data_IF_439389379792
#
_entry.id   IF_439389379792
#
_cell.length_a   1.000
_cell.length_b   1.000
_cell.length_c   1.000
_cell.angle_alpha   90.00
_cell.angle_beta   90.00
_cell.angle_gamma   90.00
#
_symmetry.space_group_name_H-M   'P 1'
#
loop_
_entity.id
_entity.type
_entity.pdbx_description
1 polymer ?
#
# COMPACT_ATOMS: atom_id res chain seq x y z
N UNK A 1 -16.06 15.83 -9.82
CA UNK A 1 -14.44 15.34 -9.46
C UNK A 1 -14.55 13.95 -9.79
N UNK A 2 -13.47 13.75 -10.27
CA UNK A 2 -13.19 12.21 -10.61
C UNK A 2 -12.96 11.09 -9.17
N UNK A 3 -13.48 10.56 -8.25
CA UNK A 3 -13.54 9.81 -7.39
C UNK A 3 -12.13 9.46 -6.91
N UNK A 4 -12.21 10.24 -5.87
CA UNK A 4 -11.16 10.27 -4.75
C UNK A 4 -11.53 8.77 -3.73
N UNK A 5 -12.57 8.63 -3.79
CA UNK A 5 -12.77 7.33 -3.20
C UNK A 5 -12.02 5.79 -3.59
N UNK A 6 -12.14 6.40 -5.15
CA UNK A 6 -11.92 4.87 -5.75
C UNK A 6 -9.80 5.04 -6.33
N UNK A 7 -9.23 5.80 -5.36
CA UNK A 7 -8.27 5.74 -5.39
C UNK A 7 -7.51 5.68 -4.15
N UNK A 8 -6.13 4.45 -4.57
CA UNK A 8 -5.58 3.91 -3.29
C UNK A 8 -4.87 5.09 -2.45
N UNK A 9 -5.09 4.94 -1.32
CA UNK A 9 -4.43 6.51 -0.23
C UNK A 9 -4.18 5.92 0.88
N UNK A 10 -3.18 6.60 1.65
CA UNK A 10 -2.67 6.54 2.57
C UNK A 10 -3.18 7.54 3.72
N UNK A 11 -3.94 6.34 4.74
CA UNK A 11 -4.82 7.28 5.71
C UNK A 11 -3.75 7.05 7.09
N UNK A 12 -3.37 8.38 7.98
CA UNK A 12 -2.35 8.77 9.01
C UNK A 12 -3.12 7.76 10.32
N UNK A 13 -4.65 7.60 10.15
CA UNK A 13 -4.61 6.85 11.60
C UNK A 13 -5.47 5.36 11.37
N UNK A 14 -5.59 5.13 9.66
CA UNK A 14 -6.27 3.89 9.54
C UNK A 14 -5.46 3.06 8.54
N UNK A 15 -4.60 3.62 7.95
CA UNK A 15 -3.38 2.98 7.15
C UNK A 15 -3.84 2.61 5.59
N UNK A 16 -3.24 2.03 4.67
CA UNK A 16 -3.82 1.95 3.68
C UNK A 16 -5.25 1.61 3.18
N UNK A 17 -5.59 2.67 2.60
CA UNK A 17 -6.72 2.09 1.78
C UNK A 17 -6.61 1.30 0.80
N UNK A 18 -7.78 -0.24 0.99
CA UNK A 18 -7.75 -1.44 -0.45
C UNK A 18 -9.12 -0.91 -0.94
N UNK A 19 -8.46 -1.00 -1.99
CA UNK A 19 -9.34 -0.50 -3.27
C UNK A 19 -10.52 -1.75 -3.57
N UNK A 20 -11.81 -1.91 -3.36
CA UNK A 20 -12.71 -3.12 -3.11
C UNK A 20 -12.48 -4.10 -4.05
N UNK A 21 -11.48 -4.34 -5.27
CA UNK A 21 -11.62 -5.85 -6.08
C UNK A 21 -10.33 -6.66 -5.38
N UNK A 22 -9.68 -5.67 -4.13
CA UNK A 22 -8.88 -6.67 -3.31
C UNK A 22 -9.02 -6.65 -2.09
N UNK A 23 -10.32 -6.56 -2.19
CA UNK A 23 -10.78 -7.04 -0.13
C UNK A 23 -11.99 -8.17 0.01
N UNK A 24 -12.00 -8.95 -1.19
CA UNK A 24 -12.47 -10.11 -1.42
C UNK A 24 -11.43 -11.38 -2.02
N UNK A 25 -10.54 -12.27 -1.37
CA UNK A 25 -9.95 -13.00 -1.95
C UNK A 25 -9.91 -14.62 -1.42
N UNK A 26 -9.64 -15.71 -1.73
CA UNK A 26 -10.09 -16.56 -1.19
C UNK A 26 -9.47 -17.26 0.07
N UNK A 27 -7.77 -17.14 0.11
CA UNK A 27 -6.73 -17.56 0.82
C UNK A 27 -5.62 -16.40 1.25
N UNK A 28 -5.03 -15.86 0.23
CA UNK A 28 -4.26 -15.06 0.48
C UNK A 28 -4.07 -13.71 -0.18
N UNK A 29 -3.87 -12.35 0.30
CA UNK A 29 -3.69 -11.74 -0.14
C UNK A 29 -1.67 -11.09 0.07
N UNK A 30 -1.18 -10.50 -1.22
CA UNK A 30 0.35 -10.19 -0.78
C UNK A 30 0.06 -8.54 -0.92
N UNK A 31 0.48 -7.89 -0.01
CA UNK A 31 0.71 -6.46 -0.75
C UNK A 31 2.29 -6.07 -0.52
N UNK A 32 2.94 -5.60 -1.56
CA UNK A 32 4.31 -4.67 -1.57
C UNK A 32 4.30 -3.49 -1.67
N UNK A 33 5.09 -2.83 -0.38
CA UNK A 33 5.32 -1.47 -0.53
C UNK A 33 7.23 -1.22 -1.02
N UNK A 34 7.68 -0.19 -1.45
CA UNK A 34 8.89 0.02 -1.85
C UNK A 34 10.13 -0.53 -0.51
N UNK A 35 9.47 -0.94 1.01
CA UNK A 35 10.04 -1.35 2.46
C UNK A 35 9.79 -2.03 2.68
N UNK A 36 8.89 -2.69 2.45
CA UNK A 36 7.93 -3.49 3.40
C UNK A 36 6.87 -4.46 2.38
N UNK A 37 6.91 -6.75 2.77
CA UNK A 37 6.22 -7.01 1.93
C UNK A 37 5.51 -7.93 2.93
N UNK A 38 4.03 -7.49 3.35
CA UNK A 38 3.23 -8.28 3.65
C UNK A 38 2.19 -8.85 2.98
N UNK A 39 2.23 -10.73 3.94
CA UNK A 39 1.61 -11.52 3.36
C UNK A 39 0.45 -11.63 4.46
N UNK A 40 -0.68 -11.58 4.08
CA UNK A 40 -1.95 -11.74 4.82
C UNK A 40 -2.91 -13.04 4.49
N UNK A 41 -3.20 -13.68 4.97
CA UNK A 41 -3.75 -14.86 5.46
C UNK A 41 -5.72 -15.05 5.77
N UNK A 42 -6.46 -14.50 5.10
CA UNK A 42 -7.97 -14.77 5.33
C UNK A 42 -8.75 -14.95 4.09
N UNK A 43 -9.78 -14.65 4.58
CA UNK A 43 -11.01 -14.55 3.56
C UNK A 43 -11.44 -13.23 3.06
N UNK A 44 -10.47 -11.97 3.33
CA UNK A 44 -10.61 -10.84 3.17
C UNK A 44 -10.20 -9.61 3.57
N UNK A 45 -10.26 -8.58 3.65
CA UNK A 45 -9.98 -7.61 4.61
C UNK A 45 -10.99 -6.30 4.63
N UNK A 46 -11.08 -5.63 5.67
CA UNK A 46 -11.95 -4.36 5.60
C UNK A 46 -10.96 -3.01 4.82
N UNK A 47 -11.96 -1.89 4.61
CA UNK A 47 -11.34 -0.94 4.10
C UNK A 47 -9.93 -0.62 3.58
N UNK A 48 -9.48 0.09 5.17
CA UNK A 48 -8.15 -0.26 6.29
C UNK A 48 -7.76 -1.16 6.50
N UNK A 49 -6.19 -0.70 5.77
CA UNK A 49 -5.24 -1.92 6.65
C UNK A 49 -4.01 -1.46 7.18
N UNK A 50 -4.54 -1.37 8.53
CA UNK A 50 -3.71 -0.51 9.61
C UNK A 50 -2.02 -0.97 9.80
N UNK A 51 -1.81 -2.00 9.52
CA UNK A 51 -0.23 -2.60 9.17
C UNK A 51 0.87 -1.65 8.20
N UNK A 52 0.03 -1.00 7.01
CA UNK A 52 0.74 -0.11 6.29
C UNK A 52 0.59 1.33 6.42
N UNK A 53 1.86 1.90 6.68
CA UNK A 53 2.25 3.64 7.18
C UNK A 53 2.66 4.07 6.58
N UNK A 54 2.86 5.29 6.88
CA UNK A 54 3.74 6.02 5.91
C UNK A 54 5.06 5.84 5.84
N UNK A 55 5.81 4.86 6.71
CA UNK A 55 7.02 4.55 6.99
C UNK A 55 7.57 3.29 5.79
N UNK A 56 6.42 2.78 5.62
CA UNK A 56 6.50 1.37 4.71
C UNK A 56 6.72 2.23 2.35
N UNK A 57 6.16 2.96 2.85
CA UNK A 57 6.62 4.13 1.73
C UNK A 57 7.81 5.42 2.39
N UNK A 58 8.36 5.94 1.16
CA UNK A 58 9.27 6.06 1.32
C UNK A 58 9.83 7.42 0.77
N UNK A 59 10.51 8.42 1.46
CA UNK A 59 11.64 9.42 0.13
C UNK A 59 12.50 8.47 -0.87
N UNK A 60 12.33 8.34 -2.05
CA UNK A 60 13.41 7.87 -2.82
C UNK A 60 14.20 8.05 -2.85
N UNK A 61 14.87 9.03 -2.58
CA UNK A 61 16.09 9.73 -1.81
C UNK A 61 16.68 9.36 -0.63
N UNK A 62 15.65 8.47 0.48
CA UNK A 62 16.30 8.13 1.84
C UNK A 62 16.13 6.41 2.04
N UNK A 63 15.55 5.72 0.43
CA UNK A 63 15.62 4.72 0.29
C UNK A 63 17.07 3.73 0.65
N UNK A 64 17.66 3.77 1.11
CA UNK A 64 18.60 3.06 1.00
C UNK A 64 19.16 1.74 1.13
N UNK A 65 17.86 0.73 1.39
CA UNK A 65 17.72 -0.41 1.18
C UNK A 65 16.32 -1.07 0.65
N UNK A 66 15.82 -0.67 -0.46
CA UNK A 66 14.44 -1.04 -0.86
C UNK A 66 13.87 -2.55 -0.95
N UNK A 67 13.15 -3.00 -0.20
CA UNK A 67 12.61 -4.51 -0.03
C UNK A 67 12.14 -4.94 -1.00
N UNK A 68 11.62 -3.94 -1.83
CA UNK A 68 11.11 -4.20 -3.15
C UNK A 68 11.41 -2.87 -4.24
N UNK A 69 12.92 -3.11 -4.95
CA UNK A 69 13.63 -2.14 -5.73
C UNK A 69 12.88 -1.68 -7.00
N UNK A 70 12.45 -2.47 -7.58
CA UNK A 70 11.39 -2.22 -8.55
C UNK A 70 10.21 -1.45 -8.89
N UNK A 71 9.52 -1.50 -7.10
CA UNK A 71 8.50 -0.40 -6.89
C UNK A 71 8.74 1.02 -6.61
N UNK A 72 7.91 1.83 -7.46
CA UNK A 72 8.32 3.24 -6.92
C UNK A 72 7.93 3.60 -5.53
N UNK A 73 7.98 4.53 -4.53
CA UNK A 73 8.48 5.21 -3.71
C UNK A 73 7.11 5.30 -3.14
N UNK A 74 6.19 5.66 -4.36
CA UNK A 74 4.71 5.78 -3.76
C UNK A 74 3.68 4.94 -4.49
N UNK A 75 4.31 3.85 -4.78
CA UNK A 75 3.68 2.81 -5.09
C UNK A 75 3.10 1.17 -4.49
N UNK A 76 2.07 0.74 -4.57
CA UNK A 76 1.67 -0.42 -3.61
C UNK A 76 1.41 -1.77 -5.12
N UNK A 77 1.69 -3.03 -4.45
CA UNK A 77 1.51 -3.88 -5.33
C UNK A 77 0.12 -4.81 -4.68
N UNK A 78 -1.03 -5.27 -4.71
CA UNK A 78 -1.31 -5.70 -4.94
C UNK A 78 -1.27 -7.01 -5.36
N UNK A 79 -1.28 -8.60 -4.77
CA UNK A 79 -1.52 -9.89 -5.51
C UNK A 79 -2.03 -11.07 -4.52
N UNK A 80 -3.44 -10.72 -5.57
CA UNK A 80 -4.01 -11.98 -4.38
C UNK A 80 -3.73 -13.95 -4.96
N UNK A 81 -3.88 -14.50 -4.17
CA UNK A 81 -2.81 -15.48 -4.99
C UNK A 81 -3.80 -16.49 -5.96
N UNK A 82 -2.79 -17.12 -6.91
CA UNK A 82 -3.10 -17.45 -8.37
C UNK A 82 -3.90 -16.51 -8.97
N UNK A 83 -3.70 -14.92 -8.73
CA UNK A 83 -4.08 -14.03 -9.65
C UNK A 83 -2.63 -13.15 -10.19
N UNK A 84 -2.55 -12.53 -11.01
CA UNK A 84 -1.70 -11.46 -11.48
C UNK A 84 -1.35 -10.48 -10.38
N UNK A 85 -0.19 -9.83 -10.54
CA UNK A 85 -0.40 -8.53 -9.33
C UNK A 85 -0.36 -7.16 -10.14
N UNK A 86 -1.09 -6.54 -9.53
CA UNK A 86 -1.41 -5.30 -9.86
C UNK A 86 -1.06 -4.17 -9.01
N UNK A 87 -0.27 -3.58 -9.64
CA UNK A 87 0.37 -2.04 -9.55
C UNK A 87 -0.50 -0.73 -9.26
N UNK A 88 -0.27 -0.17 -7.76
CA UNK A 88 -1.38 0.91 -7.62
C UNK A 88 -0.53 2.15 -7.25
N UNK A 89 -0.74 3.26 -7.69
CA UNK A 89 -0.47 4.36 -7.14
C UNK A 89 -1.01 4.92 -6.29
N UNK A 90 -0.29 5.17 -4.78
CA UNK A 90 -0.79 5.29 -3.26
C UNK A 90 -0.38 7.30 -3.06
N UNK A 91 -1.81 7.44 -3.11
CA UNK A 91 -1.78 9.06 -2.74
C UNK A 91 -1.32 9.24 -1.08
N UNK A 92 0.13 9.01 -0.86
CA UNK A 92 0.24 9.63 0.45
C UNK A 92 0.29 11.08 0.89
N UNK A 93 0.13 11.04 2.40
CA UNK A 93 -0.16 12.33 3.24
C UNK A 93 0.93 13.10 2.71
N UNK A 94 0.85 14.43 2.89
CA UNK A 94 1.86 15.40 2.64
C UNK A 94 2.96 15.60 3.65
N UNK A 95 4.19 14.85 3.47
CA UNK A 95 5.06 15.10 4.98
C UNK A 95 5.10 16.28 4.98
N UNK A 96 4.26 16.54 6.79
CA UNK A 96 4.96 18.04 7.06
C UNK A 96 6.12 18.17 7.61
N UNK A 97 6.95 18.63 7.05
CA UNK A 97 8.50 18.60 7.15
C UNK A 97 8.48 19.25 8.76
N UNK A 98 8.57 18.69 9.93
CA UNK A 98 8.73 18.96 11.59
C UNK A 98 10.13 19.10 11.23
N UNK A 99 10.36 20.30 10.59
CA UNK A 99 11.69 20.82 11.02
C UNK A 99 11.94 21.38 12.76
N UNK A 100 12.70 20.43 13.29
CA UNK A 100 12.76 20.96 14.45
C UNK A 100 14.85 21.37 14.88
#
# INVERSE_FOLDING_TARGET
>A
MPDVENRTHLHEDHGLWIPPQFREFDTQLVIRTPRTTIQHYSDGLDAYYAMITAADFGDPSEIRDPKNPDLAPDHVRFKPQGEDAVELAVDLPERTEVDA
#
